data_IF_513799769003
#
_entry.id   IF_513799769003
#
_cell.length_a   1.000
_cell.length_b   1.000
_cell.length_c   1.000
_cell.angle_alpha   90.00
_cell.angle_beta   90.00
_cell.angle_gamma   90.00
#
_symmetry.space_group_name_H-M   'P 1'
#
loop_
_entity.id
_entity.type
_entity.pdbx_description
1 polymer ?
#
# COMPACT_ATOMS: atom_id res chain seq x y z
N UNK A 1 -4.88 13.25 -17.15
CA UNK A 1 -4.31 14.10 -16.07
C UNK A 1 -3.87 12.90 -15.16
N UNK A 2 -2.95 12.95 -13.95
CA UNK A 2 -2.61 12.06 -13.13
C UNK A 2 -2.56 12.93 -11.64
N UNK A 3 -3.03 11.96 -10.85
CA UNK A 3 -2.89 12.59 -9.06
C UNK A 3 -2.25 11.46 -8.42
N UNK A 4 -1.28 12.08 -8.14
CA UNK A 4 0.03 10.74 -7.31
C UNK A 4 -0.31 11.23 -5.74
N UNK A 5 -0.82 10.51 -4.58
CA UNK A 5 -1.15 10.44 -3.04
C UNK A 5 0.37 9.39 -2.73
N UNK A 6 0.75 10.22 -2.22
CA UNK A 6 2.28 9.54 -1.14
C UNK A 6 2.22 9.60 0.28
N UNK A 7 2.29 8.38 0.79
CA UNK A 7 2.07 8.95 2.50
C UNK A 7 3.62 8.08 2.64
N UNK A 8 4.42 8.60 3.77
CA UNK A 8 5.51 8.20 4.07
C UNK A 8 5.47 8.49 5.51
N UNK A 9 6.36 6.76 6.21
CA UNK A 9 6.53 6.85 7.37
C UNK A 9 7.87 6.81 7.63
N UNK A 10 8.49 6.77 9.17
CA UNK A 10 10.43 6.81 9.44
C UNK A 10 10.42 5.51 10.53
N UNK A 11 9.38 4.89 10.19
CA UNK A 11 8.97 3.40 11.32
C UNK A 11 9.78 2.44 10.98
N UNK A 12 9.85 1.22 11.88
CA UNK A 12 10.37 0.05 11.68
C UNK A 12 10.42 -0.88 9.96
N UNK A 13 9.62 -0.12 8.97
CA UNK A 13 9.26 -0.55 7.97
C UNK A 13 8.71 -2.23 8.25
N UNK A 14 7.72 -2.63 7.16
CA UNK A 14 7.68 -3.38 7.10
C UNK A 14 8.40 -4.63 6.36
N UNK A 15 8.73 -5.99 6.99
CA UNK A 15 9.21 -6.92 6.27
C UNK A 15 8.77 -7.66 4.84
N UNK A 16 9.82 -7.75 4.26
CA UNK A 16 9.30 -7.92 2.38
C UNK A 16 8.07 -9.13 2.71
N UNK A 17 8.47 -10.46 3.63
CA UNK A 17 7.58 -11.67 3.47
C UNK A 17 5.69 -11.12 3.66
N UNK A 18 6.05 -10.00 4.56
CA UNK A 18 4.46 -9.46 5.09
C UNK A 18 3.99 -7.90 3.75
N UNK A 19 4.80 -7.93 3.40
CA UNK A 19 4.86 -6.27 2.53
C UNK A 19 4.02 -6.81 1.46
N UNK A 20 4.44 -8.44 0.35
CA UNK A 20 3.69 -8.64 -0.41
C UNK A 20 2.43 -9.56 0.26
N UNK A 21 2.13 -9.42 1.47
CA UNK A 21 0.88 -9.97 1.98
C UNK A 21 -0.25 -8.69 1.91
N UNK A 22 0.10 -7.31 2.16
CA UNK A 22 -1.01 -6.47 2.05
C UNK A 22 -1.83 -6.42 1.23
N UNK A 23 -2.78 -5.86 1.52
CA UNK A 23 -4.05 -5.84 0.95
C UNK A 23 -4.45 -7.43 0.68
N UNK A 24 -4.26 -8.30 0.79
CA UNK A 24 -4.61 -9.81 0.79
C UNK A 24 -5.87 -9.67 2.01
N UNK A 25 -6.68 -10.67 1.46
CA UNK A 25 -7.97 -10.55 2.65
C UNK A 25 -7.90 -12.04 3.50
N UNK A 26 -8.27 -11.62 4.70
CA UNK A 26 -7.88 -12.78 5.64
C UNK A 26 -6.35 -12.79 6.26
N UNK A 27 -5.40 -12.43 5.96
CA UNK A 27 -4.22 -12.49 6.51
C UNK A 27 -3.90 -11.52 7.70
N UNK A 28 -3.76 -12.00 8.48
CA UNK A 28 -3.88 -11.41 9.97
C UNK A 28 -2.71 -10.26 9.84
N UNK A 29 -3.23 -9.35 10.98
CA UNK A 29 -2.34 -8.45 11.47
C UNK A 29 -2.43 -6.53 10.31
N UNK A 30 -2.69 -6.61 8.72
CA UNK A 30 -2.50 -5.43 7.92
C UNK A 30 -3.27 -4.50 7.86
N UNK A 31 -5.00 -4.94 8.10
CA UNK A 31 -5.83 -4.25 8.39
C UNK A 31 -6.81 -4.30 7.38
N UNK A 32 -8.07 -4.12 7.69
CA UNK A 32 -8.96 -4.38 6.43
C UNK A 32 -8.89 -2.80 5.70
N UNK A 33 -8.92 -1.85 6.29
CA UNK A 33 -8.32 -0.75 5.46
C UNK A 33 -7.60 -0.80 4.24
N UNK A 34 -6.54 -1.25 3.97
CA UNK A 34 -5.17 -1.61 3.06
C UNK A 34 -6.24 -2.53 1.99
N UNK A 35 -6.73 -3.31 2.71
CA UNK A 35 -7.62 -4.47 1.81
C UNK A 35 -8.55 -3.40 0.72
N UNK A 36 -9.17 -2.71 1.55
CA UNK A 36 -10.17 -1.82 0.92
C UNK A 36 -9.64 -0.62 -0.59
N UNK A 37 -8.81 -0.33 -0.01
CA UNK A 37 -7.72 0.61 -0.52
C UNK A 37 -7.52 -0.51 -1.91
N UNK A 38 -6.77 -1.30 -2.11
CA UNK A 38 -6.22 -2.16 -2.63
C UNK A 38 -7.62 -2.62 -3.82
N UNK A 39 -8.68 -3.14 -2.99
CA UNK A 39 -9.97 -3.19 -3.69
C UNK A 39 -10.79 -2.07 -4.29
N UNK A 40 -10.81 -1.07 -4.19
CA UNK A 40 -10.98 0.07 -4.95
C UNK A 40 -9.97 0.61 -5.48
N UNK A 41 -8.66 0.22 -5.95
CA UNK A 41 -7.74 0.63 -7.24
C UNK A 41 -7.82 -0.53 -8.14
N UNK A 42 -7.94 -1.69 -7.49
CA UNK A 42 -8.20 -2.87 -8.58
C UNK A 42 -9.49 -2.36 -9.36
N UNK A 43 -10.99 -2.11 -8.76
CA UNK A 43 -11.74 -1.93 -9.24
C UNK A 43 -11.87 -0.31 -10.44
N UNK A 44 -11.28 0.81 -9.65
CA UNK A 44 -11.19 1.93 -10.50
C UNK A 44 -9.91 1.98 -11.89
N UNK A 45 -9.31 0.89 -11.56
CA UNK A 45 -8.11 0.81 -12.36
C UNK A 45 -7.05 1.90 -12.42
N UNK A 46 -6.58 2.26 -10.66
CA UNK A 46 -5.40 2.96 -10.33
C UNK A 46 -4.93 2.49 -9.81
N UNK A 47 -3.31 2.81 -9.95
CA UNK A 47 -2.19 2.21 -9.60
C UNK A 47 -1.77 2.56 -7.67
N UNK A 48 -1.42 1.34 -7.54
CA UNK A 48 -1.12 0.77 -5.88
C UNK A 48 0.21 0.87 -5.94
N UNK A 49 1.09 1.22 -5.12
CA UNK A 49 2.53 0.55 -4.75
C UNK A 49 2.76 0.88 -3.43
N UNK A 50 3.25 -0.12 -2.95
CA UNK A 50 3.93 -0.22 -1.09
C UNK A 50 5.62 -0.57 -1.25
N UNK A 51 6.47 0.24 -0.37
CA UNK A 51 7.67 0.21 -0.62
C UNK A 51 8.23 0.00 0.65
N UNK A 52 9.02 -0.75 1.54
CA UNK A 52 9.60 -0.09 2.67
C UNK A 52 10.66 -1.07 2.69
N UNK A 53 11.65 -0.39 3.26
CA UNK A 53 13.28 -0.96 3.03
C UNK A 53 13.58 -1.02 4.75
N UNK A 54 13.62 -1.97 4.97
CA UNK A 54 13.87 -2.69 6.61
C UNK A 54 13.85 -0.65 7.30
N UNK A 55 14.50 -0.39 7.77
CA UNK A 55 14.78 0.76 9.00
C UNK A 55 14.74 1.79 8.22
N UNK A 56 14.09 2.29 7.23
CA UNK A 56 14.13 3.83 6.53
C UNK A 56 12.31 3.72 6.02
N UNK A 57 11.51 3.01 6.99
CA UNK A 57 10.41 3.02 7.42
C UNK A 57 9.46 2.63 5.72
N UNK A 58 8.39 3.04 5.57
CA UNK A 58 7.50 2.27 4.70
C UNK A 58 6.81 3.90 4.27
N UNK A 59 6.61 2.76 2.83
CA UNK A 59 5.95 4.10 1.67
C UNK A 59 4.46 3.52 0.78
N UNK A 60 3.56 4.46 1.05
CA UNK A 60 2.67 4.06 -0.21
C UNK A 60 2.21 5.21 -1.26
N UNK A 61 1.60 4.11 -2.38
CA UNK A 61 1.96 5.52 -3.76
C UNK A 61 0.62 5.31 -4.43
N UNK A 62 -0.57 5.92 -4.42
CA UNK A 62 -1.94 6.09 -5.47
C UNK A 62 -1.61 6.78 -6.28
N UNK A 63 -1.98 5.72 -7.34
CA UNK A 63 -2.14 6.80 -8.75
C UNK A 63 -3.21 6.96 -9.27
N UNK A 64 -3.83 7.92 -9.46
CA UNK A 64 -5.23 8.47 -9.79
C UNK A 64 -5.58 9.44 -10.99
N UNK A 65 -6.27 7.97 -12.21
CA UNK A 65 -6.24 8.90 -13.41
C UNK A 65 -7.13 10.02 -13.63
N UNK A 66 -6.78 10.89 -14.11
CA UNK A 66 -8.39 12.43 -14.65
C UNK A 66 -8.82 12.76 -15.34
#
# INVERSE_FOLDING_TARGET
>A
NLVEIQVRDEGPGIPPHQLSALGVPGQAGHGVGIFLLHQMAVHEGWGLRFDSVGAEGFAAVLEIPA
#
